data_IF_444990824206
#
_entry.id   IF_444990824206
#
_cell.length_a   1.000
_cell.length_b   1.000
_cell.length_c   1.000
_cell.angle_alpha   90.00
_cell.angle_beta   90.00
_cell.angle_gamma   90.00
#
_symmetry.space_group_name_H-M   'P 1'
#
loop_
_entity.id
_entity.type
_entity.pdbx_description
1 polymer ?
#
# COMPACT_ATOMS: atom_id res chain seq x y z
N UNK A 1 2.66 -27.28 7.85
CA UNK A 1 3.52 -25.94 7.41
C UNK A 1 2.95 -24.95 8.57
N UNK A 2 4.23 -24.95 9.34
CA UNK A 2 3.88 -23.47 10.48
C UNK A 2 4.21 -22.08 9.65
N UNK A 3 2.97 -21.23 10.28
CA UNK A 3 2.51 -20.09 9.73
C UNK A 3 2.76 -19.25 10.86
N UNK A 4 2.69 -17.95 10.57
CA UNK A 4 2.53 -16.56 11.46
C UNK A 4 1.60 -15.36 10.94
N UNK A 5 -0.01 -15.37 11.58
CA UNK A 5 -0.51 -14.28 10.78
C UNK A 5 -0.43 -13.04 11.41
N UNK A 6 -0.22 -12.15 10.78
CA UNK A 6 -0.11 -10.69 10.79
C UNK A 6 -0.79 -9.71 9.86
N UNK A 7 -0.80 -8.33 10.57
CA UNK A 7 -1.61 -7.52 9.67
C UNK A 7 -0.46 -6.26 9.30
N UNK A 8 -1.01 -5.20 8.82
CA UNK A 8 -0.75 -4.00 8.71
C UNK A 8 -1.58 -2.86 8.51
N UNK A 9 -2.28 -2.28 9.50
CA UNK A 9 -3.52 -1.73 9.44
C UNK A 9 -4.74 -2.62 8.62
N UNK A 10 -5.08 -3.82 9.27
CA UNK A 10 -6.04 -4.56 8.75
C UNK A 10 -5.93 -4.74 7.30
N UNK A 11 -4.81 -4.85 6.79
CA UNK A 11 -4.50 -5.70 5.45
C UNK A 11 -3.52 -6.85 5.61
N UNK A 12 -4.31 -8.12 5.98
CA UNK A 12 -3.69 -9.39 6.64
C UNK A 12 -3.30 -10.27 5.57
N UNK A 13 -2.38 -10.66 6.39
CA UNK A 13 -1.38 -11.90 5.12
C UNK A 13 -0.50 -13.11 6.63
N UNK A 14 -1.39 -14.40 5.71
CA UNK A 14 -0.28 -15.79 5.87
C UNK A 14 1.40 -15.24 5.94
N UNK A 15 1.83 -15.41 6.98
CA UNK A 15 3.66 -15.60 7.02
C UNK A 15 4.26 -16.43 6.74
N UNK A 16 5.23 -17.40 6.16
CA UNK A 16 5.56 -18.59 5.92
C UNK A 16 7.05 -18.32 5.62
N UNK A 17 8.02 -18.49 6.89
CA UNK A 17 9.58 -18.43 7.15
C UNK A 17 10.58 -19.77 6.22
N UNK A 18 10.52 -19.20 5.02
CA UNK A 18 11.33 -19.82 4.02
C UNK A 18 12.74 -20.33 4.63
N UNK A 19 13.31 -19.81 5.84
CA UNK A 19 14.51 -20.53 6.56
C UNK A 19 14.13 -21.96 7.23
N UNK A 20 12.88 -22.01 7.64
CA UNK A 20 12.32 -23.12 7.83
C UNK A 20 11.41 -24.38 7.58
N UNK A 21 10.89 -24.00 6.88
CA UNK A 21 9.73 -24.42 5.87
C UNK A 21 10.23 -24.14 4.48
N UNK A 22 9.25 -25.53 3.64
CA UNK A 22 9.49 -25.55 1.87
C UNK A 22 8.24 -25.45 1.40
N UNK A 23 8.30 -24.85 0.41
CA UNK A 23 6.98 -24.39 -0.30
C UNK A 23 7.16 -24.67 -1.80
N UNK A 24 6.77 -25.99 -2.41
CA UNK A 24 6.70 -26.58 -4.00
C UNK A 24 6.14 -25.37 -4.26
N UNK A 25 5.15 -25.10 -4.14
CA UNK A 25 3.86 -24.29 -4.79
C UNK A 25 3.36 -23.41 -3.70
N UNK A 26 4.01 -22.28 -3.76
CA UNK A 26 3.45 -20.97 -2.92
C UNK A 26 1.98 -20.18 -3.54
N UNK A 27 1.74 -20.27 -4.53
CA UNK A 27 0.71 -19.80 -5.03
C UNK A 27 -0.42 -20.93 -5.05
N UNK A 28 -0.74 -21.79 -4.80
CA UNK A 28 -1.29 -22.70 -4.75
C UNK A 28 -1.71 -22.92 -3.14
N UNK A 29 -0.67 -22.57 -2.35
CA UNK A 29 -0.85 -22.26 -0.90
C UNK A 29 -1.34 -21.45 -0.37
N UNK A 30 -1.31 -20.37 -1.23
CA UNK A 30 -2.20 -19.01 -1.15
C UNK A 30 -3.46 -19.08 -1.21
N UNK A 31 -4.28 -19.78 -2.03
CA UNK A 31 -5.42 -20.03 -1.81
C UNK A 31 -6.16 -20.68 -0.93
N UNK A 32 -5.63 -22.00 -0.96
CA UNK A 32 -6.24 -22.97 0.15
C UNK A 32 -5.74 -22.07 1.61
N UNK A 33 -4.73 -21.21 2.18
CA UNK A 33 -4.59 -20.72 3.21
C UNK A 33 -5.67 -18.97 3.52
N UNK A 34 -5.85 -18.34 2.42
CA UNK A 34 -6.15 -17.72 2.46
C UNK A 34 -8.11 -17.89 2.75
N UNK A 35 -8.41 -18.49 2.51
CA UNK A 35 -9.94 -19.07 2.38
C UNK A 35 -10.72 -18.63 4.12
N UNK A 36 -11.04 -17.68 3.82
CA UNK A 36 -12.00 -17.47 5.63
C UNK A 36 -12.69 -18.23 6.27
N UNK A 37 -12.92 -19.34 5.20
CA UNK A 37 -14.32 -20.30 6.24
C UNK A 37 -13.19 -21.90 5.79
N UNK A 38 -12.18 -22.24 5.16
CA UNK A 38 -11.87 -23.37 5.22
C UNK A 38 -9.99 -23.40 5.43
N UNK A 39 -9.67 -22.23 5.35
CA UNK A 39 -8.22 -22.14 5.66
C UNK A 39 -8.06 -21.30 6.89
N UNK A 40 -7.33 -20.66 6.89
CA UNK A 40 -6.37 -19.88 8.02
C UNK A 40 -7.52 -18.53 7.70
N UNK A 41 -7.63 -17.77 6.37
CA UNK A 41 -8.34 -16.42 6.34
C UNK A 41 -7.33 -15.41 5.96
N UNK A 42 -6.97 -14.95 5.09
CA UNK A 42 -6.77 -13.81 4.62
C UNK A 42 -6.41 -13.35 3.46
N UNK A 43 -5.71 -11.94 3.03
CA UNK A 43 -6.01 -11.33 1.61
C UNK A 43 -4.53 -12.22 0.90
N UNK A 44 -3.67 -13.33 1.41
CA UNK A 44 -3.45 -13.63 0.68
C UNK A 44 -1.88 -14.44 1.71
N UNK A 45 -0.85 -14.60 0.76
CA UNK A 45 0.55 -15.27 1.54
C UNK A 45 1.67 -14.34 1.16
N UNK A 46 2.57 -14.52 2.47
CA UNK A 46 3.74 -13.50 2.20
C UNK A 46 4.88 -14.57 2.60
N UNK A 47 5.68 -15.00 1.98
CA UNK A 47 6.72 -15.48 2.12
C UNK A 47 8.10 -14.79 2.41
N UNK A 48 8.86 -15.16 3.28
CA UNK A 48 9.91 -14.40 3.60
C UNK A 48 11.48 -15.82 3.68
N UNK A 49 11.91 -15.55 2.69
CA UNK A 49 13.40 -16.26 2.70
C UNK A 49 14.58 -15.62 2.46
N UNK A 50 15.94 -16.53 2.00
CA UNK A 50 16.85 -16.02 1.54
C UNK A 50 16.92 -14.97 0.43
N UNK A 51 18.09 -14.04 -0.09
CA UNK A 51 18.28 -13.13 -0.74
C UNK A 51 20.03 -12.87 -1.28
N UNK A 52 20.17 -12.94 -2.35
CA UNK A 52 21.49 -12.84 -2.92
C UNK A 52 21.68 -11.71 -2.82
N UNK A 53 20.89 -10.28 -2.54
CA UNK A 53 20.91 -9.01 -3.02
C UNK A 53 20.61 -8.01 -1.89
N UNK A 54 20.05 -8.91 -0.97
CA UNK A 54 19.62 -7.89 0.37
C UNK A 54 19.30 -8.71 1.78
N UNK A 55 19.11 -8.23 2.46
CA UNK A 55 19.08 -8.83 3.99
C UNK A 55 17.92 -10.16 3.99
N UNK A 56 16.60 -10.17 3.44
CA UNK A 56 15.83 -10.89 2.93
C UNK A 56 15.23 -10.52 1.58
N UNK A 57 14.32 -11.34 1.51
CA UNK A 57 12.86 -11.81 0.12
C UNK A 57 11.96 -11.70 0.84
N UNK A 58 11.28 -11.17 0.04
CA UNK A 58 9.59 -10.94 0.69
C UNK A 58 8.99 -11.62 -0.85
N UNK A 59 8.29 -12.86 -1.27
CA UNK A 59 7.26 -12.85 -2.29
C UNK A 59 6.21 -13.03 -2.16
N UNK A 60 4.99 -12.19 -2.23
CA UNK A 60 3.37 -12.00 -2.10
C UNK A 60 2.80 -12.60 -3.12
N UNK A 61 1.63 -14.00 -2.43
CA UNK A 61 0.54 -14.24 -3.26
C UNK A 61 -0.51 -13.72 -2.83
N UNK A 62 -1.45 -13.46 -3.70
CA UNK A 62 -2.84 -13.23 -3.07
C UNK A 62 -3.63 -13.90 -3.31
N UNK A 63 -5.09 -13.61 -2.41
CA UNK A 63 -6.09 -14.95 -2.46
C UNK A 63 -6.42 -15.92 -3.64
N UNK A 64 -6.25 -15.04 -4.27
CA UNK A 64 -6.86 -15.83 -5.88
C UNK A 64 -5.32 -16.92 -6.55
N UNK A 65 -4.01 -16.71 -5.96
CA UNK A 65 -2.45 -17.27 -6.36
C UNK A 65 -1.56 -16.70 -7.49
N UNK A 66 -2.46 -15.57 -7.57
CA UNK A 66 -1.66 -14.15 -8.14
C UNK A 66 -0.39 -13.71 -7.85
N UNK A 67 0.56 -13.67 -7.97
CA UNK A 67 1.65 -12.37 -7.69
C UNK A 67 1.79 -11.49 -7.56
N UNK A 68 1.87 -10.71 -6.54
CA UNK A 68 1.63 -9.34 -6.00
C UNK A 68 3.54 -8.46 -6.31
N UNK A 69 3.81 -7.92 -7.14
CA UNK A 69 4.96 -6.90 -6.60
C UNK A 69 5.34 -6.71 -5.52
N UNK A 70 4.32 -6.16 -4.74
CA UNK A 70 4.86 -5.04 -3.58
C UNK A 70 3.76 -4.82 -2.89
N UNK A 71 3.55 -4.73 -1.56
CA UNK A 71 3.06 -5.13 -0.25
C UNK A 71 3.38 -3.94 0.81
N UNK A 72 3.24 -2.37 0.70
CA UNK A 72 3.65 -1.53 2.06
C UNK A 72 3.26 -2.29 3.73
N UNK A 73 2.13 -3.07 3.43
CA UNK A 73 1.50 -3.36 5.03
C UNK A 73 2.09 -4.37 4.86
N UNK A 74 2.44 -5.51 4.25
CA UNK A 74 3.73 -6.77 4.14
C UNK A 74 4.76 -6.57 4.55
N UNK A 75 5.45 -5.81 3.94
CA UNK A 75 7.00 -5.36 3.63
C UNK A 75 7.52 -5.04 4.90
N UNK A 76 6.27 -4.21 6.34
CA UNK A 76 6.21 -3.59 7.63
C UNK A 76 6.05 -4.61 8.67
N UNK A 77 4.89 -5.81 8.12
CA UNK A 77 4.90 -7.25 9.23
C UNK A 77 6.27 -8.24 8.74
N UNK A 78 6.69 -8.28 7.41
CA UNK A 78 8.19 -8.95 7.28
C UNK A 78 9.15 -8.50 8.13
N UNK A 79 9.56 -6.96 8.22
CA UNK A 79 10.83 -6.18 8.90
C UNK A 79 10.19 -6.69 10.41
N UNK A 80 9.38 -6.51 11.07
CA UNK A 80 8.84 -7.17 12.71
C UNK A 80 9.02 -8.58 12.67
N UNK A 81 8.89 -9.04 11.21
CA UNK A 81 9.00 -11.01 12.14
C UNK A 81 10.55 -11.13 12.11
N UNK A 82 11.52 -10.87 10.63
CA UNK A 82 12.74 -10.80 11.04
C UNK A 82 12.82 -10.69 12.43
N UNK A 83 13.18 -9.43 12.76
CA UNK A 83 13.82 -9.44 14.18
C UNK A 83 12.81 -9.69 15.30
N UNK A 84 11.73 -9.54 15.28
CA UNK A 84 10.59 -10.08 16.60
C UNK A 84 11.02 -11.72 16.88
N UNK A 85 11.76 -12.11 15.89
CA UNK A 85 11.67 -14.13 15.61
C UNK A 85 13.38 -14.46 15.39
N UNK A 86 14.33 -12.79 15.64
CA UNK A 86 15.80 -13.47 15.61
C UNK A 86 15.92 -13.94 14.50
N UNK A 87 16.02 -13.95 13.15
CA UNK A 87 16.48 -13.72 11.91
C UNK A 87 17.59 -12.70 11.98
N UNK A 88 17.28 -11.37 12.56
CA UNK A 88 18.43 -10.29 12.77
C UNK A 88 18.26 -9.63 14.10
N UNK A 89 19.21 -8.94 14.29
CA UNK A 89 19.51 -7.71 14.98
C UNK A 89 19.55 -6.51 14.56
N UNK A 90 19.97 -6.67 13.76
CA UNK A 90 19.60 -4.99 12.39
C UNK A 90 18.59 -4.26 12.60
N UNK A 91 18.22 -3.01 13.03
CA UNK A 91 17.23 -2.18 12.98
C UNK A 91 17.54 -1.25 11.74
N UNK A 92 18.22 -1.27 10.79
CA UNK A 92 18.58 -0.93 9.46
C UNK A 92 18.33 -2.13 8.66
N UNK A 93 17.09 -2.55 7.90
CA UNK A 93 17.35 -4.14 6.53
C UNK A 93 16.69 -3.43 4.86
N UNK A 94 17.52 -4.75 4.50
CA UNK A 94 17.28 -4.24 3.03
C UNK A 94 16.13 -5.45 3.05
N UNK A 95 15.00 -5.36 1.58
CA UNK A 95 14.39 -6.65 1.58
C UNK A 95 14.22 -6.71 0.11
N UNK A 96 14.19 -7.78 -0.54
CA UNK A 96 13.95 -7.79 -2.14
C UNK A 96 12.98 -7.93 -2.60
N UNK A 97 12.06 -7.27 -3.33
CA UNK A 97 10.70 -7.80 -3.84
C UNK A 97 10.09 -7.66 -5.55
N UNK A 98 9.11 -7.73 -5.69
CA UNK A 98 9.18 -7.88 -7.04
C UNK A 98 9.49 -6.69 -7.71
N UNK A 99 9.23 -5.15 -7.00
CA UNK A 99 9.77 -3.99 -7.18
C UNK A 99 10.56 -3.62 -7.45
N UNK A 100 11.85 -4.28 -6.76
CA UNK A 100 12.79 -3.97 -6.59
C UNK A 100 12.91 -4.18 -4.72
N UNK A 101 14.65 -3.42 -4.65
CA UNK A 101 14.73 -3.58 -3.27
C UNK A 101 14.29 -2.51 -2.45
N UNK A 102 14.01 -2.82 -1.08
CA UNK A 102 12.80 -1.73 -0.40
C UNK A 102 14.20 -1.88 0.80
N UNK A 103 14.55 -0.40 1.31
CA UNK A 103 15.04 -0.25 2.32
C UNK A 103 13.84 0.12 3.37
N UNK A 104 14.16 0.00 4.65
CA UNK A 104 13.41 -0.31 6.29
C UNK A 104 14.09 0.05 7.36
N UNK A 105 13.57 1.09 7.97
CA UNK A 105 14.17 1.41 9.54
C UNK A 105 12.94 1.16 10.47
N UNK A 106 13.53 -0.10 11.46
CA UNK A 106 12.55 -0.47 12.71
C UNK A 106 13.07 0.01 13.46
N UNK A 107 11.70 0.99 14.27
CA UNK A 107 11.59 1.30 15.65
C UNK A 107 11.31 -0.02 16.47
N UNK A 108 12.02 0.08 17.61
CA UNK A 108 12.14 -0.94 18.67
C UNK A 108 12.04 -0.37 19.95
N UNK A 109 10.79 -1.22 20.66
CA UNK A 109 10.47 -0.75 22.25
C UNK A 109 10.36 -2.45 22.67
N UNK A 110 11.01 -1.97 23.83
CA UNK A 110 10.75 -3.62 24.82
C UNK A 110 11.16 -4.55 24.05
N UNK A 111 12.06 -4.69 22.96
CA UNK A 111 13.16 -5.72 22.25
C UNK A 111 11.97 -6.25 21.16
N UNK A 112 10.76 -5.31 20.78
CA UNK A 112 9.70 -5.68 19.83
C UNK A 112 9.99 -4.67 18.84
N UNK A 113 9.66 -4.71 17.49
CA UNK A 113 9.48 -3.73 16.76
C UNK A 113 7.75 -2.90 16.82
N UNK A 114 7.82 -2.08 17.21
CA UNK A 114 6.81 -1.19 17.21
C UNK A 114 6.42 -0.54 15.74
N UNK A 115 6.67 0.02 15.20
CA UNK A 115 6.72 0.85 13.49
C UNK A 115 7.58 0.72 12.71
N UNK A 116 7.41 0.58 11.64
CA UNK A 116 8.30 0.50 10.44
C UNK A 116 8.78 1.28 9.24
N UNK A 117 9.38 2.31 9.24
CA UNK A 117 9.65 3.41 7.80
C UNK A 117 10.39 2.35 7.03
N UNK A 118 9.68 2.85 5.78
CA UNK A 118 9.71 2.50 4.68
C UNK A 118 9.96 3.13 3.51
N UNK A 119 11.24 3.02 2.58
CA UNK A 119 11.52 4.10 1.69
C UNK A 119 10.46 3.30 0.45
N UNK A 120 9.53 4.48 0.17
CA UNK A 120 8.55 3.86 -0.87
C UNK A 120 9.21 4.24 -2.13
N UNK A 121 10.13 5.36 -2.13
CA UNK A 121 10.79 5.72 -3.24
C UNK A 121 9.78 6.94 -3.95
N UNK A 122 10.60 7.23 -5.32
CA UNK A 122 9.91 8.85 -5.91
C UNK A 122 8.82 8.47 -6.55
N UNK A 123 7.87 9.65 -6.20
CA UNK A 123 6.58 9.97 -6.80
C UNK A 123 6.26 10.13 -8.33
N UNK A 124 5.88 9.32 -9.10
CA UNK A 124 5.56 9.92 -10.33
C UNK A 124 4.07 10.19 -11.02
N UNK A 125 4.69 11.95 -11.48
CA UNK A 125 4.25 12.76 -11.59
C UNK A 125 3.63 13.10 -13.34
N UNK A 126 4.19 12.28 -14.15
CA UNK A 126 4.40 12.65 -15.57
C UNK A 126 2.68 11.65 -15.97
N UNK A 127 2.21 12.39 -16.34
CA UNK A 127 0.54 11.78 -17.00
C UNK A 127 0.61 10.57 -17.53
N UNK A 128 1.65 10.33 -18.55
CA UNK A 128 1.51 9.11 -19.66
C UNK A 128 2.09 7.62 -18.42
N UNK A 129 3.13 8.04 -17.58
CA UNK A 129 3.56 6.80 -16.51
C UNK A 129 2.54 7.01 -15.31
N UNK A 130 1.43 7.58 -15.18
CA UNK A 130 0.66 7.37 -14.35
C UNK A 130 -0.81 6.55 -14.81
N UNK A 131 -1.15 6.23 -16.39
CA UNK A 131 -1.63 5.65 -17.12
C UNK A 131 -2.88 7.13 -17.23
N UNK A 132 -2.93 8.70 -17.17
CA UNK A 132 -4.23 9.32 -17.24
C UNK A 132 -4.37 9.97 -18.63
N UNK A 133 -5.28 9.91 -19.05
CA UNK A 133 -5.58 11.01 -20.38
C UNK A 133 -6.43 11.75 -20.03
N UNK A 134 -6.61 13.30 -21.39
CA UNK A 134 -7.70 13.78 -21.30
C UNK A 134 -9.18 13.52 -21.51
N UNK A 135 -10.19 13.92 -21.15
CA UNK A 135 -11.14 14.15 -21.17
C UNK A 135 -12.09 13.16 -22.75
N UNK A 136 -10.93 14.01 -23.80
CA UNK A 136 -11.11 13.70 -24.94
C UNK A 136 -10.69 12.29 -25.22
N UNK A 137 -9.88 11.98 -24.70
CA UNK A 137 -8.56 10.35 -24.91
C UNK A 137 -7.64 10.97 -25.19
N UNK A 138 -7.05 12.03 -25.40
CA UNK A 138 -6.02 12.63 -25.84
C UNK A 138 -4.72 12.90 -24.44
N UNK A 139 -3.98 12.37 -24.81
CA UNK A 139 -2.08 12.54 -23.89
C UNK A 139 -2.16 14.14 -23.79
N UNK A 140 -1.80 14.06 -22.50
CA UNK A 140 -1.44 15.13 -22.01
C UNK A 140 0.27 15.60 -22.19
N UNK A 141 0.83 16.76 -22.35
CA UNK A 141 2.37 16.47 -22.40
C UNK A 141 2.82 16.15 -21.12
N UNK A 142 4.53 15.72 -21.16
CA UNK A 142 4.97 15.30 -20.67
C UNK A 142 5.65 15.99 -19.10
N UNK A 143 5.44 17.31 -19.39
CA UNK A 143 5.56 18.39 -18.69
C UNK A 143 4.45 18.76 -18.16
N UNK A 144 3.46 18.14 -18.34
CA UNK A 144 1.48 18.86 -17.51
C UNK A 144 2.03 17.92 -16.24
N UNK A 145 1.29 18.39 -15.36
CA UNK A 145 1.12 17.48 -13.63
C UNK A 145 -0.85 17.69 -13.63
N UNK A 146 -1.26 16.64 -13.61
CA UNK A 146 -2.70 16.50 -13.12
C UNK A 146 -2.96 16.76 -11.57
N UNK A 147 -2.76 18.00 -11.69
CA UNK A 147 -3.25 18.86 -9.87
C UNK A 147 -4.59 19.75 -10.69
N UNK A 148 -5.67 19.04 -9.10
CA UNK A 148 -7.07 20.08 -9.28
C UNK A 148 -7.60 19.83 -10.37
N UNK A 149 -7.18 18.89 -11.49
CA UNK A 149 -8.04 19.07 -12.82
C UNK A 149 -9.28 17.84 -12.49
N UNK A 150 -10.11 18.94 -13.88
CA UNK A 150 -11.83 18.51 -13.13
C UNK A 150 -12.17 17.34 -14.14
N UNK A 151 -13.13 16.63 -13.34
CA UNK A 151 -13.40 15.27 -13.44
C UNK A 151 -14.66 14.77 -13.45
N UNK A 152 -15.61 14.18 -14.34
CA UNK A 152 -17.12 14.36 -14.19
C UNK A 152 -17.54 13.10 -13.82
N UNK A 153 -18.21 13.20 -12.81
CA UNK A 153 -18.42 11.51 -12.44
C UNK A 153 -20.15 11.69 -11.27
N UNK A 154 -20.73 10.52 -11.70
CA UNK A 154 -21.85 10.45 -11.10
C UNK A 154 -22.79 11.66 -11.07
N UNK A 155 -23.38 12.29 -12.79
CA UNK A 155 -23.63 13.93 -12.85
C UNK A 155 -23.40 14.89 -11.77
N UNK A 156 -21.41 14.62 -10.91
CA UNK A 156 -21.10 15.81 -10.31
C UNK A 156 -19.70 16.22 -11.08
N UNK A 157 -19.25 17.63 -10.96
CA UNK A 157 -17.79 17.67 -11.33
C UNK A 157 -16.90 17.54 -9.93
N UNK A 158 -16.15 16.87 -10.03
CA UNK A 158 -15.09 17.22 -9.02
C UNK A 158 -13.55 17.26 -9.37
N UNK A 159 -12.61 17.87 -8.67
CA UNK A 159 -11.38 18.20 -8.73
C UNK A 159 -10.39 16.52 -8.62
N UNK A 160 -9.49 16.08 -8.99
CA UNK A 160 -8.70 14.85 -8.67
C UNK A 160 -6.81 15.64 -8.78
N UNK A 161 -6.09 14.91 -8.18
CA UNK A 161 -4.76 15.09 -8.53
C UNK A 161 -4.38 13.72 -8.54
N UNK A 162 -3.37 13.56 -9.32
CA UNK A 162 -2.91 12.31 -10.03
C UNK A 162 -1.29 11.89 -9.81
N UNK A 163 -0.87 11.03 -9.04
CA UNK A 163 0.24 10.42 -8.67
C UNK A 163 0.49 9.09 -8.83
N UNK A 164 1.13 8.24 -9.36
CA UNK A 164 1.49 7.04 -9.21
C UNK A 164 3.08 6.97 -8.09
N UNK A 165 2.85 5.57 -7.09
CA UNK A 165 4.07 5.10 -6.36
C UNK A 165 4.20 3.64 -6.61
N UNK A 166 4.24 3.72 -8.42
CA UNK A 166 4.43 2.31 -8.95
C UNK A 166 3.20 1.92 -9.24
N UNK A 167 1.98 2.29 -8.92
CA UNK A 167 0.73 2.42 -9.18
C UNK A 167 -0.52 3.70 -9.49
N UNK A 168 -1.19 3.79 -10.65
CA UNK A 168 -2.06 4.77 -10.39
C UNK A 168 -2.68 5.05 -9.26
N UNK A 169 -2.76 6.52 -9.01
CA UNK A 169 -3.62 7.15 -7.68
C UNK A 169 -4.55 8.22 -8.38
N UNK A 170 -5.87 8.29 -7.88
CA UNK A 170 -6.53 9.59 -8.58
C UNK A 170 -7.20 10.14 -6.97
N UNK A 171 -6.42 11.14 -6.71
CA UNK A 171 -6.67 11.93 -5.19
C UNK A 171 -7.86 13.07 -5.29
N UNK A 172 -8.94 12.52 -4.91
CA UNK A 172 -10.07 13.72 -4.59
C UNK A 172 -10.60 14.02 -3.05
N UNK A 173 -10.53 15.37 -2.78
CA UNK A 173 -10.80 16.02 -1.78
C UNK A 173 -12.00 16.64 -1.41
N UNK A 174 -12.18 15.98 -0.54
CA UNK A 174 -13.88 15.86 0.31
C UNK A 174 -14.03 16.55 1.43
N UNK A 175 -15.14 16.93 2.28
CA UNK A 175 -15.33 17.88 3.33
C UNK A 175 -15.43 16.84 4.81
N UNK A 176 -16.30 15.53 4.12
CA UNK A 176 -16.59 14.68 5.22
C UNK A 176 -16.63 13.44 4.53
N UNK A 177 -15.30 12.53 4.64
CA UNK A 177 -14.58 11.04 4.29
C UNK A 177 -15.37 10.36 4.87
N UNK A 178 -15.40 10.50 6.16
CA UNK A 178 -16.84 9.71 6.42
C UNK A 178 -17.43 8.75 6.40
N UNK A 179 -18.62 10.35 5.91
CA UNK A 179 -20.26 10.08 5.36
C UNK A 179 -20.02 9.89 3.83
N UNK A 180 -18.97 9.94 3.33
CA UNK A 180 -18.55 9.92 1.76
C UNK A 180 -19.34 8.38 1.15
N UNK A 181 -20.54 8.37 0.15
CA UNK A 181 -20.56 7.82 -0.44
C UNK A 181 -19.90 6.60 -1.43
N UNK A 182 -18.99 6.34 -0.81
CA UNK A 182 -17.54 5.89 -1.70
C UNK A 182 -17.95 4.15 -2.52
N UNK A 183 -18.90 4.09 -2.16
CA UNK A 183 -19.12 2.63 -3.05
C UNK A 183 -20.43 3.26 -4.34
N UNK A 184 -20.58 4.44 -4.06
CA UNK A 184 -21.48 5.02 -5.04
C UNK A 184 -20.60 5.70 -5.88
N UNK A 185 -19.28 5.89 -5.68
CA UNK A 185 -19.03 6.92 -6.65
C UNK A 185 -16.91 6.23 -7.00
N UNK A 186 -16.94 5.57 -5.88
CA UNK A 186 -15.35 4.44 -6.21
C UNK A 186 -15.49 3.90 -7.96
N UNK A 187 -16.32 3.26 -7.96
CA UNK A 187 -16.63 3.00 -9.47
C UNK A 187 -16.63 3.43 -10.48
N UNK A 188 -17.02 4.59 -10.56
CA UNK A 188 -17.16 5.66 -11.32
C UNK A 188 -16.18 6.11 -11.47
N UNK A 189 -15.17 6.10 -10.88
CA UNK A 189 -13.54 6.81 -10.64
C UNK A 189 -12.61 5.66 -11.22
N UNK A 190 -13.15 4.54 -10.71
CA UNK A 190 -11.77 3.75 -10.83
C UNK A 190 -11.95 3.18 -12.47
N UNK A 191 -13.24 3.17 -13.17
CA UNK A 191 -13.79 2.80 -14.54
C UNK A 191 -13.81 4.36 -15.53
N UNK A 192 -13.40 5.11 -15.32
CA UNK A 192 -13.05 6.48 -15.56
C UNK A 192 -12.61 6.57 -16.83
N UNK A 193 -13.47 6.76 -17.95
CA UNK A 193 -12.49 7.07 -19.32
C UNK A 193 -10.95 7.90 -19.12
N UNK A 194 -10.75 8.70 -18.59
CA UNK A 194 -9.22 9.16 -18.34
C UNK A 194 -8.47 8.31 -18.16
N UNK A 195 -8.73 7.00 -17.09
CA UNK A 195 -7.91 6.34 -16.65
C UNK A 195 -8.22 4.51 -17.68
N UNK A 196 -7.39 4.94 -18.88
CA UNK A 196 -7.25 3.26 -19.57
C UNK A 196 -6.87 2.55 -18.93
N UNK A 197 -6.02 2.45 -17.70
CA UNK A 197 -5.85 0.76 -17.38
C UNK A 197 -6.65 1.26 -15.92
N UNK A 198 -7.34 1.55 -15.58
CA UNK A 198 -8.42 2.06 -14.24
C UNK A 198 -7.59 2.63 -13.34
N UNK A 199 -7.54 2.83 -12.36
CA UNK A 199 -7.16 3.57 -11.21
C UNK A 199 -7.93 3.46 -9.73
N UNK A 200 -6.55 3.48 -8.69
CA UNK A 200 -7.16 3.12 -7.23
C UNK A 200 -7.69 4.87 -7.15
N UNK A 201 -8.51 5.26 -6.32
CA UNK A 201 -9.28 6.20 -5.93
C UNK A 201 -9.25 6.51 -4.65
N UNK A 202 -8.36 7.82 -3.98
CA UNK A 202 -8.24 8.23 -2.84
C UNK A 202 -9.24 9.34 -2.10
N UNK A 203 -10.36 9.24 -1.47
CA UNK A 203 -10.76 10.32 -0.68
C UNK A 203 -10.51 10.64 0.39
N UNK A 204 -10.36 12.14 0.68
CA UNK A 204 -9.45 12.86 1.68
C UNK A 204 -10.11 14.02 2.19
N UNK A 205 -10.18 13.66 3.28
CA UNK A 205 -10.28 14.94 4.40
C UNK A 205 -8.96 15.54 5.09
N UNK A 206 -9.28 17.00 5.06
CA UNK A 206 -7.96 17.29 5.37
C UNK A 206 -8.83 17.90 6.95
N UNK A 207 -7.80 17.83 7.58
CA UNK A 207 -8.25 17.78 9.25
C UNK A 207 -6.84 19.15 9.40
N UNK A 208 -5.66 19.38 9.35
CA UNK A 208 -4.72 20.03 9.47
C UNK A 208 -3.57 20.50 8.22
N UNK A 209 -2.41 21.31 8.93
CA UNK A 209 -1.32 21.08 7.90
C UNK A 209 -0.66 19.59 7.92
N UNK A 210 -0.80 19.14 9.19
CA UNK A 210 0.18 17.55 9.25
C UNK A 210 -1.04 16.71 9.39
N UNK A 211 -2.03 16.45 9.36
CA UNK A 211 -3.22 15.26 9.63
C UNK A 211 -4.56 15.12 8.91
N UNK A 212 -4.87 14.16 8.10
CA UNK A 212 -5.49 14.06 7.29
C UNK A 212 -6.51 13.00 7.19
N UNK A 213 -7.79 12.18 6.79
CA UNK A 213 -8.37 11.10 7.06
C UNK A 213 -8.21 10.90 5.55
N UNK A 214 -8.43 9.72 5.10
CA UNK A 214 -8.41 8.45 3.98
C UNK A 214 -9.18 8.08 3.96
N UNK A 215 -9.98 7.55 2.46
CA UNK A 215 -10.74 6.13 2.55
C UNK A 215 -10.24 6.01 1.17
N UNK A 216 -10.00 4.76 0.52
CA UNK A 216 -9.63 4.30 -0.50
C UNK A 216 -10.55 3.46 -1.56
N UNK A 217 -10.67 3.98 -2.84
CA UNK A 217 -11.78 2.58 -3.98
C UNK A 217 -9.86 2.18 -4.38
N UNK A 218 -9.97 1.03 -4.02
CA UNK A 218 -8.96 0.15 -5.02
C UNK A 218 -9.04 -0.53 -6.30
N UNK A 219 -8.82 -0.25 -7.20
CA UNK A 219 -8.77 -0.73 -8.82
C UNK A 219 -8.77 -2.47 -8.03
N UNK A 220 -9.98 -3.30 -8.81
CA UNK A 220 -10.09 -4.64 -8.38
C UNK A 220 -10.63 -4.95 -7.41
N UNK A 221 -10.76 -4.16 -6.04
CA UNK A 221 -10.74 -4.93 -4.91
C UNK A 221 -11.60 -4.07 -3.86
N UNK A 222 -12.33 -2.86 -4.55
CA UNK A 222 -13.26 -2.16 -3.89
C UNK A 222 -13.01 -1.29 -3.08
N UNK A 223 -13.62 -0.97 -1.78
CA UNK A 223 -13.28 -0.59 -0.12
C UNK A 223 -11.87 -1.24 0.64
N UNK A 224 -11.07 -0.96 0.33
CA UNK A 224 -9.87 -1.56 1.42
C UNK A 224 -9.62 -0.95 2.66
N UNK A 225 -8.90 -1.31 3.81
CA UNK A 225 -8.85 -0.95 4.86
C UNK A 225 -7.58 0.05 4.88
N UNK A 226 -6.92 -0.36 4.40
CA UNK A 226 -5.40 0.23 3.98
C UNK A 226 -4.84 0.06 2.54
N UNK A 227 -4.60 1.30 2.33
CA UNK A 227 -3.55 1.09 0.95
C UNK A 227 -2.52 2.10 0.74
N UNK A 228 -1.48 1.34 1.16
CA UNK A 228 -0.08 1.80 1.82
C UNK A 228 0.43 3.24 0.36
N UNK A 229 0.00 2.79 -0.74
CA UNK A 229 0.73 3.64 -2.04
C UNK A 229 -0.22 4.57 -1.99
N UNK A 230 -1.19 4.34 -1.52
CA UNK A 230 -2.62 5.38 -1.87
C UNK A 230 -2.59 6.06 -0.76
N UNK A 231 -1.86 5.77 0.32
CA UNK A 231 -1.53 7.00 1.56
C UNK A 231 -0.81 8.08 0.67
N UNK A 232 0.41 7.15 0.12
CA UNK A 232 1.48 8.06 -0.04
C UNK A 232 1.26 8.95 -1.13
N UNK A 233 0.27 8.57 -2.36
CA UNK A 233 -0.02 9.39 -3.26
C UNK A 233 -1.10 10.27 -2.89
N UNK A 234 -1.76 10.00 -1.48
CA UNK A 234 -2.40 11.20 -0.82
C UNK A 234 -2.11 12.32 -0.70
N UNK A 235 -0.80 12.31 0.35
CA UNK A 235 0.25 13.53 0.83
C UNK A 235 1.01 14.02 0.07
N UNK A 236 1.16 13.28 -1.35
CA UNK A 236 2.24 14.02 -2.38
C UNK A 236 0.90 15.07 -3.22
N UNK A 237 -0.40 14.59 -3.00
CA UNK A 237 -1.39 15.15 -4.03
C UNK A 237 -1.94 16.39 -2.62
N UNK A 238 -1.36 16.40 -1.49
CA UNK A 238 -2.19 17.49 -0.30
C UNK A 238 -0.88 18.64 -0.78
N UNK A 239 0.39 17.89 -0.90
CA UNK A 239 1.60 18.58 -0.63
C UNK A 239 1.39 19.66 -2.37
N UNK A 240 0.87 19.11 -3.34
CA UNK A 240 1.15 19.46 -4.77
C UNK A 240 -0.08 20.85 -4.75
N UNK A 241 -1.14 20.66 -3.74
CA UNK A 241 -2.26 21.37 -4.05
C UNK A 241 -2.04 22.18 -2.44
N UNK A 242 -0.94 22.45 -1.85
CA UNK A 242 -0.67 23.44 -0.97
C UNK A 242 -1.73 23.30 0.28
N UNK A 243 -1.88 22.17 0.33
CA UNK A 243 -2.80 22.06 1.73
C UNK A 243 -2.46 21.37 3.07
N UNK A 244 -1.15 20.53 2.80
CA UNK A 244 -0.46 20.12 4.31
C UNK A 244 0.99 20.20 3.78
N UNK A 245 1.76 20.23 5.21
CA UNK A 245 3.19 19.94 5.30
C UNK A 245 4.04 18.85 4.57
N UNK A 246 4.92 18.28 4.65
CA UNK A 246 5.90 17.82 3.92
C UNK A 246 5.57 16.45 4.74
N UNK A 247 5.08 16.07 6.11
CA UNK A 247 5.21 15.23 7.13
C UNK A 247 3.59 15.50 7.47
N UNK A 248 3.19 14.20 7.20
CA UNK A 248 1.19 13.93 7.23
C UNK A 248 1.05 12.45 8.04
N UNK A 249 0.23 12.85 9.27
CA UNK A 249 -0.43 11.90 9.78
C UNK A 249 -1.96 11.22 8.87
N UNK A 250 -1.82 10.22 8.33
CA UNK A 250 -2.89 9.91 7.91
C UNK A 250 -3.91 9.01 8.42
N UNK A 251 -5.01 9.16 8.67
CA UNK A 251 -6.10 7.88 9.20
C UNK A 251 -6.79 7.37 8.46
N UNK A 252 -6.57 5.91 8.20
CA UNK A 252 -7.23 5.05 7.66
C UNK A 252 -8.22 4.72 8.14
N UNK A 253 -8.99 3.67 7.83
CA UNK A 253 -9.73 2.88 7.97
C UNK A 253 -9.35 1.82 9.20
N UNK A 254 -8.11 0.92 8.62
CA UNK A 254 -7.77 0.20 9.50
C UNK A 254 -5.99 0.69 10.28
N UNK A 255 -6.36 1.95 10.62
CA UNK A 255 -5.15 2.58 11.87
C UNK A 255 -4.31 3.63 10.81
N UNK A 256 -3.66 3.83 11.37
CA UNK A 256 -2.65 5.10 10.94
C UNK A 256 -1.52 5.05 10.11
N UNK A 257 -1.03 5.89 9.41
CA UNK A 257 0.61 5.85 8.56
C UNK A 257 0.67 7.31 8.67
N UNK A 258 1.91 7.64 8.98
CA UNK A 258 2.70 9.04 8.88
C UNK A 258 3.72 8.54 7.57
N UNK A 259 2.95 9.80 6.39
CA UNK A 259 4.36 9.80 5.61
C UNK A 259 4.80 11.25 5.45
N UNK A 260 6.06 10.80 4.82
CA UNK A 260 6.83 11.93 4.68
C UNK A 260 7.45 11.75 3.45
N UNK A 261 7.14 13.14 2.97
CA UNK A 261 8.31 13.49 1.81
C UNK A 261 9.35 14.57 1.78
N UNK A 262 10.67 14.01 1.43
CA UNK A 262 11.58 14.26 1.25
C UNK A 262 11.88 15.03 0.26
N UNK A 263 12.33 16.52 0.07
CA UNK A 263 12.26 17.30 -1.59
C UNK A 263 13.47 17.11 -1.55
N UNK A 264 14.94 16.86 -1.01
CA UNK A 264 16.29 16.51 -1.00
C UNK A 264 16.13 15.85 -2.05
N UNK A 265 15.83 14.38 -1.84
CA UNK A 265 16.42 12.99 -2.10
C UNK A 265 14.85 12.64 -3.39
N UNK A 266 13.72 13.69 -3.11
CA UNK A 266 12.51 13.44 -3.88
C UNK A 266 11.72 12.05 -3.47
N UNK A 267 12.17 11.62 -2.24
CA UNK A 267 11.66 10.28 -1.70
C UNK A 267 10.25 10.36 -1.12
N UNK A 268 9.81 9.64 -1.15
CA UNK A 268 8.51 9.32 -0.21
C UNK A 268 8.55 8.09 0.88
N UNK A 269 8.59 8.50 2.32
CA UNK A 269 8.83 7.34 3.12
C UNK A 269 7.62 7.46 4.10
N UNK A 270 7.16 6.27 4.24
CA UNK A 270 5.93 5.62 4.80
C UNK A 270 6.36 4.69 6.60
N UNK A 271 5.98 5.16 7.43
CA UNK A 271 5.83 4.64 9.00
C UNK A 271 4.53 4.26 9.26
N UNK A 272 4.09 3.46 9.73
CA UNK A 272 3.34 2.50 10.40
C UNK A 272 3.19 1.18 10.95
N UNK A 273 2.47 0.63 11.86
CA UNK A 273 2.53 -0.50 12.88
C UNK A 273 2.57 -1.90 12.05
N UNK A 274 2.96 -3.09 12.53
CA UNK A 274 2.87 -3.81 11.99
C UNK A 274 2.36 -5.26 13.34
N UNK A 275 1.88 -6.00 13.03
CA UNK A 275 0.97 -6.57 14.21
C UNK A 275 0.94 -8.58 13.70
N UNK A 276 1.91 -8.44 14.91
CA UNK A 276 1.76 -10.56 15.31
C UNK A 276 0.18 -10.94 15.80
N UNK A 277 -0.81 -11.65 15.34
CA UNK A 277 -1.86 -11.51 15.69
C UNK A 277 -1.97 -12.97 16.66
N UNK A 278 -1.55 -14.19 15.40
CA UNK A 278 -1.42 -15.36 16.20
C UNK A 278 0.05 -16.40 14.96
N UNK A 279 0.18 -17.45 15.36
CA UNK A 279 1.08 -18.38 14.72
C UNK A 279 0.39 -19.33 15.29
N UNK A 280 0.97 -20.26 14.18
CA UNK A 280 -0.14 -21.75 14.19
C UNK A 280 0.79 -23.11 12.87
N UNK A 281 0.46 -24.06 12.81
CA UNK A 281 0.82 -24.89 12.05
C UNK A 281 -0.64 -25.65 11.35
N UNK A 282 -0.31 -25.86 9.70
CA UNK A 282 -1.61 -26.01 9.03
C UNK A 282 -1.08 -27.43 8.09
N UNK A 283 -1.57 -28.53 7.97
CA UNK A 283 -1.63 -29.31 7.07
C UNK A 283 -1.68 -28.66 5.55
N UNK A 284 -0.59 -28.92 4.77
CA UNK A 284 -0.72 -28.44 3.39
C UNK A 284 -0.99 -29.60 2.38
N UNK A 285 -2.27 -29.74 1.56
CA UNK A 285 -2.28 -31.23 0.60
C UNK A 285 -1.90 -30.37 -1.10
#
# INVERSE_FOLDING_TARGET
>A
MKFTKMHGCGNDYVYVNLFEEKLDDPARVSIYVSDRHFGIGSDGLITIGPSDKADFRMRIYNADGSEAEMCGNGIRCVAKYVYDHKLTDKTEISVETGAGIKYLTLYVEENKVSQVRVDMGEPILTPGDIPVVKTDGSAYGDDYRVIDEPISAGNREWHMTCVSMGNPHAVVFVDDVAGFELEKYGPLFENHKMFPKRTNTEFVEILSRNEAKMRVWERGSAETWACGTGTCATVMACILNKKTDNKVLVHLRGGDLTIEYIPETNHVFMTGPATEVFSGEIDIM
#
